data_IF_021043924913
#
_entry.id   IF_021043924913
#
_cell.length_a   1.000
_cell.length_b   1.000
_cell.length_c   1.000
_cell.angle_alpha   90.00
_cell.angle_beta   90.00
_cell.angle_gamma   90.00
#
_symmetry.space_group_name_H-M   'P 1'
#
loop_
_entity.id
_entity.type
_entity.pdbx_description
1 polymer ?
#
# COMPACT_ATOMS: atom_id res chain seq x y z
N UNK A 1 19.72 -25.55 21.33
CA UNK A 1 19.92 -25.44 20.28
C UNK A 1 19.13 -26.59 19.57
N UNK A 2 17.75 -26.47 18.91
CA UNK A 2 18.01 -25.09 18.07
C UNK A 2 16.73 -24.07 18.02
N UNK A 3 16.88 -22.97 18.18
CA UNK A 3 15.78 -22.16 17.74
C UNK A 3 15.98 -21.57 15.98
N UNK A 4 15.31 -21.92 15.54
CA UNK A 4 15.58 -21.68 14.17
C UNK A 4 14.07 -21.71 13.31
N UNK A 5 13.20 -22.74 13.79
CA UNK A 5 12.04 -22.32 12.69
C UNK A 5 10.76 -21.27 13.49
N UNK A 6 11.49 -20.10 13.87
CA UNK A 6 10.51 -18.68 13.27
C UNK A 6 10.69 -18.67 12.11
N UNK A 7 9.26 -19.11 11.52
CA UNK A 7 8.66 -19.12 9.93
C UNK A 7 8.57 -17.18 10.16
N UNK A 8 9.57 -16.80 9.52
CA UNK A 8 10.09 -14.98 9.05
C UNK A 8 8.62 -14.74 8.66
N UNK A 9 7.63 -14.32 9.61
CA UNK A 9 6.36 -14.19 9.48
C UNK A 9 6.61 -12.67 8.77
N UNK A 10 7.37 -12.68 7.37
CA UNK A 10 7.69 -11.33 6.63
C UNK A 10 6.16 -10.35 6.71
N UNK A 11 6.51 -9.55 8.12
CA UNK A 11 5.58 -8.26 7.95
C UNK A 11 4.99 -7.61 6.84
N UNK A 12 4.12 -8.17 6.51
CA UNK A 12 3.53 -7.82 4.96
C UNK A 12 2.64 -6.49 4.92
N UNK A 13 2.33 -6.45 6.43
CA UNK A 13 2.43 -4.97 6.73
C UNK A 13 3.00 -3.78 6.61
N UNK A 14 4.13 -4.14 6.79
CA UNK A 14 6.04 -3.50 6.35
C UNK A 14 5.99 -3.47 4.45
N UNK A 15 6.32 -4.13 4.55
CA UNK A 15 6.75 -4.66 2.94
C UNK A 15 5.02 -3.94 2.38
N UNK A 16 3.92 -4.15 2.16
CA UNK A 16 3.16 -3.01 1.71
C UNK A 16 2.78 -1.60 1.60
N UNK A 17 3.11 -1.23 3.47
CA UNK A 17 3.96 -0.29 3.74
C UNK A 17 4.61 0.56 2.55
N UNK A 18 6.10 -0.16 2.49
CA UNK A 18 7.06 0.58 1.81
C UNK A 18 6.81 0.13 0.37
N UNK A 19 6.42 -0.41 0.02
CA UNK A 19 5.39 -0.15 -2.30
C UNK A 19 4.97 0.86 -1.86
N UNK A 20 3.66 0.88 -1.09
CA UNK A 20 3.06 2.10 -1.49
C UNK A 20 3.44 3.28 -0.99
N UNK A 21 4.93 3.39 -0.21
CA UNK A 21 5.28 4.87 0.05
C UNK A 21 6.36 5.21 -0.99
N UNK A 22 6.90 3.84 -1.90
CA UNK A 22 7.66 3.99 -3.18
C UNK A 22 6.38 4.47 -4.39
N UNK A 23 5.53 3.92 -4.40
CA UNK A 23 4.53 4.06 -5.60
C UNK A 23 4.15 6.01 -5.45
N UNK A 24 3.49 6.46 -4.20
CA UNK A 24 3.87 7.14 -3.90
C UNK A 24 4.66 8.67 -4.18
N UNK A 25 5.51 8.14 -3.92
CA UNK A 25 6.95 8.89 -4.13
C UNK A 25 7.01 9.16 -5.65
N UNK A 26 6.64 7.86 -6.88
CA UNK A 26 6.73 7.64 -8.27
C UNK A 26 5.86 9.21 -8.86
N UNK A 27 4.34 8.83 -8.22
CA UNK A 27 3.30 9.77 -8.18
C UNK A 27 3.89 11.18 -8.44
N UNK A 28 4.42 11.68 -7.08
CA UNK A 28 4.86 12.81 -6.41
C UNK A 28 5.93 13.20 -7.59
N UNK A 29 6.64 12.72 -7.56
CA UNK A 29 7.85 13.12 -8.66
C UNK A 29 7.04 13.33 -10.21
N UNK A 30 6.02 12.16 -10.55
CA UNK A 30 5.40 12.83 -11.87
C UNK A 30 4.61 13.72 -11.76
N UNK A 31 3.93 14.37 -10.78
CA UNK A 31 2.78 15.33 -10.59
C UNK A 31 3.42 16.70 -10.40
N UNK A 32 4.42 16.77 -9.83
CA UNK A 32 5.61 17.39 -9.30
C UNK A 32 6.58 18.04 -10.49
N UNK A 33 6.12 17.36 -11.76
CA UNK A 33 6.88 17.76 -12.68
C UNK A 33 6.38 18.75 -13.98
N UNK A 34 4.68 18.55 -13.70
CA UNK A 34 3.71 19.09 -14.08
C UNK A 34 2.95 20.36 -13.61
N UNK A 35 3.19 20.38 -12.22
CA UNK A 35 3.34 21.55 -11.58
C UNK A 35 3.76 22.34 -11.75
N UNK A 36 5.43 21.93 -11.25
CA UNK A 36 6.49 22.79 -11.29
C UNK A 36 7.15 23.32 -12.59
N UNK A 37 7.18 22.75 -13.80
CA UNK A 37 7.47 22.92 -15.08
C UNK A 37 6.37 23.37 -15.65
N UNK A 38 5.26 22.68 -15.83
CA UNK A 38 4.09 22.77 -16.78
C UNK A 38 4.15 22.25 -18.01
N UNK A 39 5.10 20.82 -18.21
CA UNK A 39 5.56 20.44 -19.30
C UNK A 39 4.89 18.79 -18.76
N UNK A 40 4.10 18.22 -19.68
CA UNK A 40 3.15 17.24 -19.76
C UNK A 40 4.33 16.30 -20.26
N UNK A 41 4.46 14.75 -19.50
CA UNK A 41 5.04 13.85 -20.17
C UNK A 41 4.04 12.81 -20.66
N UNK A 42 4.47 12.19 -21.83
CA UNK A 42 4.24 11.09 -22.85
C UNK A 42 2.80 11.36 -22.62
N UNK A 43 1.93 11.11 -23.78
CA UNK A 43 0.73 10.72 -23.77
C UNK A 43 0.60 9.11 -22.72
N UNK A 44 1.09 8.48 -22.97
CA UNK A 44 1.16 6.89 -22.69
C UNK A 44 1.10 7.06 -21.29
N UNK A 45 2.43 7.75 -20.80
CA UNK A 45 2.73 7.70 -19.41
C UNK A 45 1.72 8.59 -18.71
N UNK A 46 1.47 9.11 -18.85
CA UNK A 46 -0.19 9.91 -18.33
C UNK A 46 -0.59 9.05 -18.57
N UNK A 47 -1.42 8.41 -19.47
CA UNK A 47 -2.49 7.37 -19.38
C UNK A 47 -1.99 5.99 -18.14
N UNK A 48 -0.67 5.32 -18.44
CA UNK A 48 -0.24 4.96 -17.73
C UNK A 48 0.09 4.99 -15.77
N UNK A 49 0.25 6.10 -15.90
CA UNK A 49 0.61 6.34 -14.30
C UNK A 49 -1.05 7.06 -13.95
N UNK A 50 -1.74 7.37 -14.31
CA UNK A 50 -2.98 8.10 -14.51
C UNK A 50 -3.36 7.18 -14.24
N UNK A 51 -3.85 5.84 -14.48
CA UNK A 51 -4.93 4.65 -14.67
C UNK A 51 -4.18 3.87 -13.17
N UNK A 52 -2.83 3.31 -14.25
CA UNK A 52 -2.53 2.14 -13.66
C UNK A 52 -1.99 2.16 -11.89
N UNK A 53 -0.77 2.92 -12.12
CA UNK A 53 -0.05 3.46 -10.97
C UNK A 53 -1.05 3.90 -9.36
N UNK A 54 -1.98 5.22 -10.39
CA UNK A 54 -3.23 5.60 -9.55
C UNK A 54 -3.80 4.59 -8.79
N UNK A 55 -4.77 3.40 -9.81
CA UNK A 55 -4.99 2.92 -9.31
C UNK A 55 -4.60 1.57 -8.02
N UNK A 56 -3.14 1.85 -8.66
CA UNK A 56 -2.32 0.60 -7.55
C UNK A 56 -2.32 0.96 -6.08
N UNK A 57 -1.71 2.62 -6.47
CA UNK A 57 -1.70 3.18 -4.96
C UNK A 57 -3.11 3.31 -3.96
N UNK A 58 -4.29 4.12 -4.58
CA UNK A 58 -5.58 3.95 -4.11
C UNK A 58 -5.59 2.85 -3.21
N UNK A 59 -5.69 1.24 -4.53
CA UNK A 59 -5.97 0.24 -3.67
C UNK A 59 -5.15 -0.36 -2.97
N UNK A 60 -3.71 -0.20 -3.11
CA UNK A 60 -2.64 -0.67 -1.65
C UNK A 60 -3.41 0.45 -0.32
N UNK A 61 -3.71 1.76 -0.60
CA UNK A 61 -4.66 2.67 0.58
C UNK A 61 -5.53 2.23 1.45
N UNK A 62 -6.61 1.84 0.49
CA UNK A 62 -7.52 1.23 0.68
C UNK A 62 -7.15 -0.37 2.16
N UNK A 63 -6.53 -1.14 1.35
CA UNK A 63 -6.38 -2.21 1.87
C UNK A 63 -5.61 -2.01 3.21
N UNK A 64 -4.80 -1.19 3.48
CA UNK A 64 -4.27 -0.85 4.87
C UNK A 64 -5.17 0.30 5.44
N UNK A 65 -6.70 0.67 5.25
CA UNK A 65 -7.37 0.93 6.42
C UNK A 65 -8.60 -0.16 6.38
N UNK A 66 -8.61 -1.21 5.46
CA UNK A 66 -9.99 -1.87 5.93
C UNK A 66 -9.24 -3.03 7.05
N UNK A 67 -7.95 -3.63 6.24
CA UNK A 67 -7.27 -4.64 7.60
C UNK A 67 -7.03 -4.50 8.69
N UNK A 68 -7.05 -3.25 9.31
CA UNK A 68 -6.72 -2.82 11.00
C UNK A 68 -8.26 -3.27 11.54
N UNK A 69 -9.01 -2.51 10.54
CA UNK A 69 -10.55 -2.97 11.04
C UNK A 69 -11.46 -3.92 11.10
N UNK A 70 -11.21 -4.98 10.03
CA UNK A 70 -11.36 -6.33 9.84
C UNK A 70 -10.47 -7.27 10.96
N UNK A 71 -9.36 -6.68 10.78
CA UNK A 71 -8.53 -7.41 12.14
C UNK A 71 -8.97 -7.36 13.53
N UNK A 72 -9.16 -6.12 13.91
CA UNK A 72 -9.83 -5.90 15.50
C UNK A 72 -11.66 -6.11 15.49
N UNK A 73 -12.17 -6.46 14.53
CA UNK A 73 -13.37 -6.95 14.32
C UNK A 73 -13.46 -8.04 14.55
N UNK A 74 -12.33 -9.34 14.08
CA UNK A 74 -12.24 -10.64 13.81
C UNK A 74 -11.78 -10.79 15.46
N UNK A 75 -10.93 -10.09 15.65
CA UNK A 75 -10.35 -10.26 17.40
C UNK A 75 -11.07 -9.99 18.30
N UNK A 76 -12.86 -9.22 18.27
CA UNK A 76 -13.37 -9.19 19.40
C UNK A 76 -14.45 -10.30 18.89
N UNK A 77 -14.83 -11.22 17.78
CA UNK A 77 -15.50 -12.43 17.70
C UNK A 77 -14.71 -13.08 18.47
N UNK A 78 -13.23 -13.70 18.78
CA UNK A 78 -12.56 -14.25 18.98
C UNK A 78 -12.50 -14.62 20.55
N UNK A 79 -13.15 -13.37 21.15
CA UNK A 79 -13.03 -12.80 22.77
C UNK A 79 -14.67 -13.39 23.25
N UNK A 80 -15.76 -13.18 22.31
CA UNK A 80 -16.94 -12.92 22.67
C UNK A 80 -17.45 -14.82 22.67
N UNK A 81 -16.35 -15.51 22.04
CA UNK A 81 -16.91 -17.46 22.15
C UNK A 81 -16.25 -18.33 22.41
N UNK A 82 -15.35 -17.37 23.81
CA UNK A 82 -14.39 -17.70 24.72
C UNK A 82 -14.94 -17.08 26.46
N UNK A 83 -15.94 -17.05 26.06
CA UNK A 83 -16.85 -16.41 27.51
C UNK A 83 -17.64 -17.19 27.99
#
# INVERSE_FOLDING_TARGET
MDQDNQRTSWNWNTILRWIHLLFAMMISVYFGRITMFGETWSHEVTMFVGQIVMAIVFWTGIIKWQLPKIKKWNRSRKMDTAS
#
